data_IF_393591071417
#
_entry.id   IF_393591071417
#
_cell.length_a   1.000
_cell.length_b   1.000
_cell.length_c   1.000
_cell.angle_alpha   90.00
_cell.angle_beta   90.00
_cell.angle_gamma   90.00
#
_symmetry.space_group_name_H-M   'P 1'
#
loop_
_entity.id
_entity.type
_entity.pdbx_description
1 polymer ?
#
# COMPACT_ATOMS: atom_id res chain seq x y z
N UNK A 1 -16.04 4.28 -4.15
CA UNK A 1 -14.86 4.58 -3.66
C UNK A 1 -14.49 5.82 -2.32
N UNK A 2 -13.64 5.66 -1.68
CA UNK A 2 -13.38 6.53 -0.70
C UNK A 2 -13.12 6.06 0.72
N UNK A 3 -12.85 7.31 1.68
CA UNK A 3 -12.13 7.11 3.38
C UNK A 3 -13.14 6.53 4.00
N UNK A 4 -14.60 6.84 3.42
CA UNK A 4 -15.55 6.32 4.51
C UNK A 4 -16.29 5.43 3.90
N UNK A 5 -15.95 5.23 2.97
CA UNK A 5 -16.54 3.27 2.65
C UNK A 5 -15.49 2.27 2.96
N UNK A 6 -14.16 2.40 2.92
CA UNK A 6 -13.14 1.87 3.78
C UNK A 6 -13.52 1.86 4.76
N UNK A 7 -13.48 2.76 6.00
CA UNK A 7 -13.32 2.54 7.58
C UNK A 7 -14.85 2.27 7.81
N UNK A 8 -15.80 2.22 7.10
CA UNK A 8 -17.15 1.39 6.80
C UNK A 8 -17.32 -0.64 6.64
N UNK A 9 -16.84 -0.76 5.69
CA UNK A 9 -16.38 -1.92 5.75
C UNK A 9 -15.25 -2.76 6.25
N UNK A 10 -14.15 -1.72 7.01
CA UNK A 10 -13.12 -2.30 7.57
C UNK A 10 -13.81 -2.38 9.20
N UNK A 11 -14.71 -1.30 9.63
CA UNK A 11 -15.60 -1.70 10.83
C UNK A 11 -16.81 -3.05 10.61
N UNK A 12 -16.89 -3.21 9.27
CA UNK A 12 -18.19 -4.56 9.20
C UNK A 12 -17.30 -5.77 9.77
N UNK A 13 -15.88 -5.90 8.65
CA UNK A 13 -15.05 -6.71 9.04
C UNK A 13 -14.74 -7.03 10.54
N UNK A 14 -14.72 -5.85 11.17
CA UNK A 14 -13.94 -6.17 12.59
C UNK A 14 -15.64 -6.68 13.51
N UNK A 15 -16.46 -6.01 13.38
CA UNK A 15 -17.63 -6.82 13.63
C UNK A 15 -18.30 -8.28 13.53
N UNK A 16 -18.02 -8.65 12.34
CA UNK A 16 -18.71 -9.82 11.68
C UNK A 16 -17.00 -11.16 12.20
N UNK A 17 -16.48 -11.06 12.22
CA UNK A 17 -15.12 -11.73 12.32
C UNK A 17 -14.78 -11.17 13.58
N UNK A 18 -14.61 -11.82 14.88
CA UNK A 18 -14.22 -11.35 16.07
C UNK A 18 -12.63 -11.92 16.27
N UNK A 19 -12.04 -12.93 15.49
CA UNK A 19 -10.84 -13.56 15.10
C UNK A 19 -9.86 -13.18 13.94
N UNK A 20 -10.14 -11.76 13.41
CA UNK A 20 -9.52 -11.56 12.71
C UNK A 20 -8.46 -10.57 13.32
N UNK A 21 -7.29 -11.21 13.16
CA UNK A 21 -5.54 -10.44 13.16
C UNK A 21 -4.85 -9.93 12.28
N UNK A 22 -5.49 -9.79 11.20
CA UNK A 22 -4.99 -8.59 9.82
C UNK A 22 -6.09 -8.52 8.98
N UNK A 23 -6.24 -7.36 8.36
CA UNK A 23 -6.73 -6.98 7.33
C UNK A 23 -5.80 -5.81 6.38
N UNK A 24 -5.95 -6.20 4.91
CA UNK A 24 -4.88 -5.62 4.65
C UNK A 24 -5.93 -4.49 3.30
N UNK A 25 -5.28 -2.82 3.11
CA UNK A 25 -6.29 -2.31 1.99
C UNK A 25 -5.11 -2.68 0.98
N UNK A 26 -5.74 -3.38 -0.17
CA UNK A 26 -5.08 -3.41 -1.18
C UNK A 26 -5.97 -2.69 -2.74
N UNK A 27 -4.79 -2.59 -3.62
CA UNK A 27 -5.28 -1.61 -4.62
C UNK A 27 -4.67 -0.94 -5.70
N UNK A 28 -5.35 -0.01 -6.64
CA UNK A 28 -4.14 0.93 -7.57
C UNK A 28 -4.03 1.73 -7.08
N UNK A 29 -2.70 2.49 -6.99
CA UNK A 29 -2.53 4.08 -6.15
C UNK A 29 -1.50 4.41 -7.46
N UNK A 30 -1.73 6.07 -7.21
CA UNK A 30 -0.45 7.03 -8.04
C UNK A 30 0.42 6.79 -7.47
N UNK A 31 1.37 6.92 -7.70
CA UNK A 31 2.83 6.97 -7.28
C UNK A 31 3.83 8.57 -8.02
N UNK A 32 4.09 9.45 -6.70
CA UNK A 32 5.50 10.11 -7.42
C UNK A 32 6.60 9.56 -7.80
N UNK A 33 7.21 9.83 -8.78
CA UNK A 33 7.94 9.10 -9.33
C UNK A 33 9.50 9.37 -8.48
N UNK A 34 9.46 10.48 -8.40
CA UNK A 34 10.97 11.01 -7.62
C UNK A 34 10.72 11.61 -6.46
N UNK A 35 10.07 10.95 -5.49
CA UNK A 35 9.86 11.61 -4.59
C UNK A 35 10.98 12.21 -3.61
N UNK A 36 11.81 12.88 -4.01
CA UNK A 36 13.22 13.48 -3.27
C UNK A 36 13.89 11.91 -2.16
N UNK A 37 13.61 11.04 -2.84
CA UNK A 37 14.64 10.28 -2.40
C UNK A 37 15.42 8.85 -3.60
N UNK A 38 16.32 8.60 -2.98
CA UNK A 38 17.71 7.97 -4.14
C UNK A 38 16.68 6.63 -4.90
N UNK A 39 15.35 6.14 -4.39
CA UNK A 39 14.39 4.99 -5.09
C UNK A 39 13.19 5.52 -6.24
N UNK A 40 13.46 5.83 -6.93
CA UNK A 40 12.41 5.87 -8.33
C UNK A 40 11.34 4.89 -7.97
N UNK A 41 9.94 5.61 -8.04
CA UNK A 41 8.76 4.33 -8.20
C UNK A 41 8.11 4.66 -9.65
N UNK A 42 8.78 3.68 -10.33
CA UNK A 42 7.75 3.68 -11.86
C UNK A 42 6.37 2.81 -11.55
N UNK A 43 5.57 3.09 -12.82
CA UNK A 43 4.46 2.72 -12.68
C UNK A 43 5.02 1.22 -12.47
N UNK A 44 3.68 0.01 -12.44
CA UNK A 44 3.88 -1.19 -11.37
C UNK A 44 4.80 -1.46 -10.42
N UNK A 45 5.11 -0.59 -10.11
CA UNK A 45 5.62 -1.03 -8.35
C UNK A 45 4.86 -1.21 -7.83
N UNK A 46 4.87 -2.54 -6.78
CA UNK A 46 4.54 -2.47 -5.49
C UNK A 46 4.89 -1.81 -4.11
N UNK A 47 3.75 -0.91 -3.74
CA UNK A 47 4.08 -0.43 -2.96
C UNK A 47 3.16 -0.98 -1.27
N UNK A 48 4.46 -1.18 -0.27
CA UNK A 48 4.05 -1.69 0.91
C UNK A 48 3.88 -0.09 1.67
N UNK A 49 3.15 -0.25 2.31
CA UNK A 49 3.02 1.59 3.21
C UNK A 49 3.72 0.87 4.55
N UNK A 50 4.70 2.00 5.07
CA UNK A 50 4.85 2.20 6.41
C UNK A 50 4.12 2.58 7.25
N UNK A 51 3.46 3.34 6.59
CA UNK A 51 2.32 4.72 7.34
C UNK A 51 1.37 5.06 6.36
N UNK A 52 -0.09 5.42 6.47
CA UNK A 52 -0.84 6.37 6.15
C UNK A 52 -0.94 7.68 7.02
N UNK A 53 -1.01 8.85 5.53
CA UNK A 53 -0.89 10.21 6.28
C UNK A 53 -2.27 10.98 5.37
N UNK A 54 -3.45 11.54 5.87
CA UNK A 54 -4.02 12.49 5.48
C UNK A 54 -3.96 13.41 5.17
N UNK A 55 -3.62 13.97 3.87
CA UNK A 55 -3.37 14.96 3.17
C UNK A 55 -4.42 15.92 2.97
N UNK A 56 -5.55 15.54 3.21
CA UNK A 56 -6.44 16.28 2.92
C UNK A 56 -7.01 16.47 4.29
N UNK A 57 -6.53 16.31 5.48
CA UNK A 57 -6.84 16.77 6.77
C UNK A 57 -6.46 18.35 7.22
N UNK A 58 -7.20 19.17 7.32
CA UNK A 58 -6.17 20.35 8.05
C UNK A 58 -6.83 21.51 8.54
N UNK A 59 -6.61 22.59 8.88
CA UNK A 59 -6.70 23.90 8.81
C UNK A 59 -6.47 24.45 8.10
N UNK A 60 -7.46 25.04 7.19
CA UNK A 60 -7.20 26.46 6.05
C UNK A 60 -6.93 27.61 6.99
N UNK A 61 -6.19 28.22 6.92
CA UNK A 61 -5.86 29.56 7.87
C UNK A 61 -5.63 30.79 6.55
N UNK A 62 -5.72 31.59 6.75
CA UNK A 62 -5.40 32.98 6.10
C UNK A 62 -4.44 32.95 5.04
N UNK A 63 -3.49 32.30 5.57
CA UNK A 63 -2.32 32.18 4.83
C UNK A 63 -1.95 31.16 4.39
N UNK A 64 -2.36 29.89 4.78
CA UNK A 64 -1.63 28.63 4.61
C UNK A 64 -2.91 27.68 5.06
N UNK A 65 -2.06 25.89 4.67
CA UNK A 65 -2.86 25.19 5.18
C UNK A 65 -2.32 24.30 5.93
N UNK A 66 -2.46 24.21 7.67
CA UNK A 66 -1.83 23.70 8.36
C UNK A 66 -2.43 22.03 8.51
N UNK A 67 -1.70 20.86 7.95
CA UNK A 67 -2.08 19.65 7.89
C UNK A 67 -2.44 19.88 9.40
N UNK A 68 -3.61 18.83 9.74
CA UNK A 68 -3.69 18.49 11.23
C UNK A 68 -2.73 17.38 11.80
N UNK A 69 -1.71 17.67 12.50
CA UNK A 69 -0.73 16.72 12.96
C UNK A 69 -1.01 16.16 13.85
N UNK A 70 -1.90 16.62 15.02
CA UNK A 70 -2.33 16.43 16.50
C UNK A 70 -2.58 15.09 16.87
N UNK A 71 -2.14 14.31 17.53
CA UNK A 71 -2.25 13.24 18.13
C UNK A 71 -3.39 12.36 17.99
N UNK A 72 -4.41 13.06 17.82
CA UNK A 72 -6.02 12.58 17.66
C UNK A 72 -6.21 12.48 15.96
N UNK A 73 -5.27 13.02 15.23
CA UNK A 73 -5.88 13.09 13.75
C UNK A 73 -4.89 12.24 13.52
N UNK A 74 -3.56 11.29 13.66
CA UNK A 74 -3.15 10.65 13.33
C UNK A 74 -3.70 9.43 13.63
N UNK A 75 -3.42 8.66 12.07
CA UNK A 75 -4.10 7.11 11.80
C UNK A 75 -2.90 6.35 12.63
N UNK A 76 -3.84 5.91 13.56
CA UNK A 76 -3.24 5.03 14.57
C UNK A 76 -2.11 4.11 13.98
N UNK A 77 -0.84 3.95 14.96
CA UNK A 77 0.58 3.14 14.58
C UNK A 77 0.05 1.83 14.46
N UNK A 78 0.10 0.97 13.41
CA UNK A 78 0.43 -0.16 13.02
C UNK A 78 0.57 -1.10 14.53
N UNK A 79 0.07 -2.21 14.52
CA UNK A 79 0.41 -2.94 15.81
C UNK A 79 1.97 -3.54 15.51
N UNK A 80 2.36 -4.08 16.68
CA UNK A 80 3.68 -4.41 17.02
C UNK A 80 3.98 -5.70 15.78
N UNK A 81 3.24 -6.70 15.96
CA UNK A 81 3.45 -7.77 15.30
C UNK A 81 3.39 -7.07 13.48
N UNK A 82 2.84 -6.08 12.68
CA UNK A 82 2.61 -5.72 11.53
C UNK A 82 4.14 -5.07 11.22
N UNK A 83 4.92 -4.13 12.57
CA UNK A 83 5.84 -3.39 12.23
C UNK A 83 6.91 -4.61 12.31
N UNK A 84 7.02 -5.40 13.16
CA UNK A 84 7.78 -6.36 12.92
C UNK A 84 7.92 -6.73 11.71
N UNK A 85 6.99 -7.53 10.78
CA UNK A 85 6.59 -7.83 9.21
C UNK A 85 7.49 -6.97 8.54
N UNK A 86 6.77 -5.83 8.16
CA UNK A 86 7.64 -4.51 8.06
C UNK A 86 9.34 -4.60 8.05
N UNK A 87 9.69 -4.80 8.95
CA UNK A 87 10.99 -4.56 9.68
C UNK A 87 11.99 -5.95 8.86
N UNK A 88 11.40 -6.92 8.98
CA UNK A 88 11.96 -8.43 7.98
C UNK A 88 11.77 -7.91 6.44
N UNK A 89 10.83 -7.24 5.85
CA UNK A 89 10.90 -6.91 4.20
C UNK A 89 11.57 -5.86 4.25
N UNK A 90 12.24 -4.89 5.01
CA UNK A 90 12.98 -4.29 4.88
C UNK A 90 14.28 -4.51 4.86
N UNK A 91 14.83 -6.15 5.27
CA UNK A 91 16.11 -6.61 5.37
C UNK A 91 16.21 -7.12 3.99
N UNK A 92 17.47 -7.13 3.88
CA UNK A 92 17.45 -8.08 2.55
C UNK A 92 16.97 -9.28 2.05
N UNK A 93 17.52 -10.70 3.02
CA UNK A 93 17.06 -11.68 2.63
C UNK A 93 15.94 -11.87 2.89
N UNK A 94 14.67 -10.68 3.87
CA UNK A 94 13.25 -10.53 3.61
C UNK A 94 12.35 -10.11 2.24
N UNK A 95 13.23 -9.03 1.79
CA UNK A 95 13.07 -8.62 0.28
C UNK A 95 12.79 -9.66 -0.54
N UNK A 96 14.07 -9.89 -0.85
CA UNK A 96 14.54 -11.17 -1.63
C UNK A 96 13.57 -12.47 -1.85
N UNK A 97 12.85 -12.34 -0.13
CA UNK A 97 12.06 -13.83 -0.10
C UNK A 97 10.81 -12.87 -0.92
N UNK A 98 9.78 -12.25 -0.51
CA UNK A 98 9.19 -11.57 -0.88
C UNK A 98 8.94 -11.30 -2.01
N UNK A 99 10.03 -10.83 -3.16
CA UNK A 99 10.05 -10.38 -4.42
C UNK A 99 9.67 -11.69 -4.89
N UNK A 100 10.32 -13.16 -4.60
CA UNK A 100 10.37 -14.16 -5.38
C UNK A 100 9.33 -14.83 -5.13
N UNK A 101 8.60 -15.12 -3.68
CA UNK A 101 6.96 -15.69 -3.86
C UNK A 101 6.18 -14.85 -4.67
N UNK A 102 5.98 -13.35 -4.52
CA UNK A 102 5.36 -12.75 -5.41
C UNK A 102 5.26 -12.70 -6.95
N UNK A 103 6.57 -13.28 -7.18
CA UNK A 103 6.47 -13.66 -9.06
C UNK A 103 6.26 -14.94 -9.18
N UNK A 104 6.56 -15.72 -7.98
CA UNK A 104 6.16 -17.27 -8.21
C UNK A 104 4.40 -17.43 -8.06
N UNK A 105 3.84 -16.77 -7.34
CA UNK A 105 2.31 -16.69 -7.05
C UNK A 105 1.62 -15.94 -8.23
N UNK A 106 2.40 -14.91 -8.98
CA UNK A 106 1.59 -13.92 -10.08
C UNK A 106 1.80 -14.95 -11.26
N UNK A 107 3.09 -15.61 -11.52
CA UNK A 107 3.31 -16.16 -12.77
C UNK A 107 2.00 -17.46 -12.38
N UNK A 108 2.03 -18.17 -11.25
CA UNK A 108 0.67 -19.23 -11.12
C UNK A 108 -0.64 -18.38 -11.68
N UNK A 109 -1.21 -17.61 -10.89
CA UNK A 109 -2.19 -16.41 -11.31
C UNK A 109 -2.28 -15.84 -12.68
N UNK A 110 -1.56 -16.01 -13.51
CA UNK A 110 -1.38 -15.23 -14.54
C UNK A 110 -1.73 -16.54 -15.39
N UNK A 111 -1.46 -17.64 -15.49
CA UNK A 111 -1.43 -19.47 -16.19
C UNK A 111 -2.90 -19.68 -15.80
N UNK A 112 -3.25 -19.24 -14.88
CA UNK A 112 -4.47 -20.37 -14.61
C UNK A 112 -5.54 -19.14 -15.27
N UNK A 113 -5.97 -17.78 -15.55
CA UNK A 113 -6.81 -17.27 -15.85
C UNK A 113 -7.27 -17.23 -17.41
N UNK A 114 -8.65 -17.18 -17.67
CA UNK A 114 -8.95 -17.56 -18.95
C UNK A 114 -8.47 -16.40 -19.71
N UNK A 115 -7.71 -16.50 -20.81
CA UNK A 115 -6.60 -15.74 -21.78
C UNK A 115 -7.85 -15.34 -22.22
N UNK A 116 -8.30 -13.60 -21.48
CA UNK A 116 -8.72 -12.50 -22.18
C UNK A 116 -7.40 -11.45 -23.24
N UNK A 117 -7.70 -11.46 -24.43
CA UNK A 117 -6.89 -10.99 -24.91
C UNK A 117 -7.21 -9.41 -24.90
N UNK A 118 -6.55 -8.91 -23.47
CA UNK A 118 -6.04 -7.35 -23.98
C UNK A 118 -4.64 -7.59 -23.77
N UNK A 119 -4.28 -6.86 -24.82
CA UNK A 119 -2.60 -6.01 -25.34
C UNK A 119 -2.40 -5.23 -24.06
N UNK A 120 -1.67 -5.53 -23.39
CA UNK A 120 -0.42 -4.43 -22.49
C UNK A 120 0.70 -4.11 -23.13
N UNK A 121 0.59 -3.14 -23.52
CA UNK A 121 1.82 -2.67 -23.72
C UNK A 121 2.73 -1.86 -23.29
N UNK A 122 2.62 -2.09 -22.09
CA UNK A 122 3.79 -1.69 -21.51
C UNK A 122 4.88 -2.10 -20.74
N UNK A 123 5.80 -1.90 -21.14
CA UNK A 123 7.21 -2.43 -21.06
C UNK A 123 7.83 -1.96 -19.71
N UNK A 124 8.21 -2.47 -18.59
CA UNK A 124 8.75 -1.66 -17.43
C UNK A 124 10.29 -1.77 -17.45
N UNK A 125 10.45 -0.29 -17.07
CA UNK A 125 11.24 1.05 -17.39
C UNK A 125 12.60 0.33 -16.73
N UNK A 126 12.68 -0.97 -15.91
CA UNK A 126 14.08 -0.92 -15.72
C UNK A 126 14.87 -2.42 -16.22
N UNK A 127 14.42 -2.31 -17.38
CA UNK A 127 15.26 -3.13 -18.48
C UNK A 127 16.15 -2.81 -18.84
N UNK A 128 17.68 -2.40 -18.46
CA UNK A 128 19.13 -2.12 -18.60
C UNK A 128 19.79 -3.51 -18.59
#
# INVERSE_FOLDING_TARGET
>A
MGKVNAASAAASLRASYPELRLVLVTGICGGVPNPGTKKEIPLGDVVVSKTVVQYDLGRLYADDFAMRDAVEDRLGRPTKNVRNLLAVFETELGRQRLEQRAATTLRETYNSAPRKRRRADYCYPRVV
#
